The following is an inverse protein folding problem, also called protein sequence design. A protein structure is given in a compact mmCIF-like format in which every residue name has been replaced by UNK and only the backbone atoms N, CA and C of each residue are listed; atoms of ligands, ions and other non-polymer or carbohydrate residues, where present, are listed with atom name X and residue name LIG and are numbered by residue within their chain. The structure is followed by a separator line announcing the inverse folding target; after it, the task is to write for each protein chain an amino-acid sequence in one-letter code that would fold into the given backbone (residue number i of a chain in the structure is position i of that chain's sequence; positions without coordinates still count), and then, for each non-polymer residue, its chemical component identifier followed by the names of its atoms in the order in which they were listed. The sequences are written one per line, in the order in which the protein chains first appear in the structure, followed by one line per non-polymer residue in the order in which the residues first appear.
data_IF_608408114131
#
_entry.id   IF_608408114131
#
_cell.length_a   1.000
_cell.length_b   1.000
_cell.length_c   1.000
_cell.angle_alpha   90.00
_cell.angle_beta   90.00
_cell.angle_gamma   90.00
#
_symmetry.space_group_name_H-M   'P 1'
#
loop_
_entity.id
_entity.type
_entity.pdbx_description
1 polymer ?
#
# COMPACT_ATOMS: atom_id res chain seq x y z
N UNK A 1 11.85 -4.12 -7.14
CA UNK A 1 11.35 -4.33 -6.88
C UNK A 1 9.79 -3.82 -7.02
N UNK A 2 8.58 -3.73 -6.23
CA UNK A 2 7.69 -3.38 -6.00
C UNK A 2 7.34 -3.18 -4.54
N UNK A 3 6.47 -1.80 -3.70
CA UNK A 3 6.52 -1.16 -2.64
C UNK A 3 4.72 -0.31 -2.94
N UNK A 4 4.11 -1.44 -2.04
CA UNK A 4 2.84 -1.00 -1.47
C UNK A 4 2.61 -0.43 -0.82
N UNK A 5 2.57 0.77 -0.29
CA UNK A 5 2.25 1.52 0.81
C UNK A 5 1.34 1.97 0.84
N UNK A 6 1.05 2.18 2.62
CA UNK A 6 -0.98 3.02 2.54
C UNK A 6 -0.63 4.51 3.53
N UNK A 7 -1.27 5.21 3.48
CA UNK A 7 -0.77 6.55 4.12
C UNK A 7 -1.85 6.60 4.48
N UNK A 8 -1.91 6.13 5.94
CA UNK A 8 -3.51 6.68 6.84
C UNK A 8 -2.89 7.35 8.04
N UNK A 9 -4.35 8.52 7.88
CA UNK A 9 -4.03 9.21 9.88
C UNK A 9 -4.29 8.78 10.38
N UNK A 10 -3.69 8.54 11.75
CA UNK A 10 -4.41 8.28 13.07
C UNK A 10 -4.36 8.71 13.97
N UNK A 11 -5.74 9.05 14.82
CA UNK A 11 -6.26 9.75 16.04
C UNK A 11 -7.33 9.61 16.58
N UNK A 12 -6.90 8.36 17.66
CA UNK A 12 -8.83 8.04 18.57
C UNK A 12 -8.94 9.50 19.73
N UNK A 13 -10.19 10.14 19.73
CA UNK A 13 -10.71 10.72 20.93
C UNK A 13 -11.97 10.22 21.33
N UNK A 14 -11.44 10.22 22.57
CA UNK A 14 -12.89 10.04 23.56
C UNK A 14 -13.83 11.21 23.46
N UNK A 15 -15.17 10.90 23.81
CA UNK A 15 -16.89 11.64 23.98
C UNK A 15 -16.12 13.21 24.38
N UNK A 16 -16.98 14.04 23.43
CA UNK A 16 -17.37 15.38 23.66
C UNK A 16 -15.61 16.51 23.54
N UNK A 17 -15.79 16.23 22.31
CA UNK A 17 -15.19 17.99 22.08
C UNK A 17 -15.78 18.13 20.78
N UNK A 18 -16.05 19.59 20.14
CA UNK A 18 -16.14 20.26 18.94
C UNK A 18 -15.22 20.05 17.87
N UNK A 19 -15.78 19.32 16.84
CA UNK A 19 -14.44 18.70 15.93
C UNK A 19 -14.43 19.83 14.97
N UNK A 20 -13.15 20.48 14.95
CA UNK A 20 -12.46 21.74 13.83
C UNK A 20 -12.15 20.77 12.80
N UNK A 21 -13.12 20.83 11.56
CA UNK A 21 -13.38 19.95 10.43
C UNK A 21 -11.88 20.54 9.85
N UNK A 22 -11.06 19.93 9.78
CA UNK A 22 -9.62 20.63 9.03
C UNK A 22 -8.57 20.06 8.83
N UNK A 23 -8.56 18.75 8.57
CA UNK A 23 -7.77 17.99 8.53
C UNK A 23 -7.74 16.36 7.77
N UNK A 24 -8.97 16.39 7.54
CA UNK A 24 -9.37 14.55 6.99
C UNK A 24 -10.89 14.80 5.99
N UNK A 25 -11.08 14.21 5.52
CA UNK A 25 -12.26 14.14 4.61
C UNK A 25 -13.25 13.32 5.53
N UNK A 26 -14.59 13.34 5.42
CA UNK A 26 -15.26 13.10 6.02
C UNK A 26 -15.90 11.73 5.40
N UNK A 27 -16.04 10.37 6.10
CA UNK A 27 -16.54 9.11 5.38
C UNK A 27 -18.07 9.39 4.56
N UNK A 28 -17.98 8.87 3.79
CA UNK A 28 -18.88 9.16 2.67
C UNK A 28 -19.20 10.82 2.35
N UNK A 29 -18.48 11.53 2.14
CA UNK A 29 -17.89 12.68 1.57
C UNK A 29 -17.90 12.28 0.39
N UNK A 30 -19.05 12.47 -0.88
CA UNK A 30 -19.01 12.36 -2.03
C UNK A 30 -17.59 13.34 -2.84
N UNK A 31 -16.87 14.11 -2.12
CA UNK A 31 -15.52 14.83 -2.79
C UNK A 31 -14.70 14.04 -2.12
N UNK A 32 -14.61 12.92 -1.09
CA UNK A 32 -13.49 12.49 -0.61
C UNK A 32 -12.34 11.80 -1.43
N UNK A 33 -12.37 11.33 -2.57
CA UNK A 33 -11.97 10.96 -3.42
C UNK A 33 -10.86 12.02 -4.32
N UNK A 34 -11.33 13.37 -4.26
CA UNK A 34 -10.77 14.29 -4.60
C UNK A 34 -9.08 14.72 -3.72
N UNK A 35 -9.03 13.86 -3.05
CA UNK A 35 -7.75 14.05 -1.59
C UNK A 35 -7.11 13.24 -3.32
N UNK A 36 -7.00 12.09 -3.60
CA UNK A 36 -6.05 11.80 -4.55
C UNK A 36 -5.20 12.76 -5.79
N UNK A 37 -5.52 14.48 -5.41
CA UNK A 37 -4.82 15.05 -6.06
C UNK A 37 -3.41 15.56 -5.51
N UNK A 38 -3.49 15.13 -3.71
CA UNK A 38 -2.13 15.01 -3.30
C UNK A 38 -1.01 13.69 -3.71
N UNK A 39 -1.90 12.81 -3.90
CA UNK A 39 -0.68 12.04 -4.82
C UNK A 39 -0.20 11.81 -6.30
N UNK A 40 -1.24 12.85 -6.94
CA UNK A 40 -0.62 13.00 -8.07
C UNK A 40 0.34 14.01 -8.18
N UNK A 41 0.87 14.57 -7.15
CA UNK A 41 1.82 15.37 -6.90
C UNK A 41 2.78 14.53 -6.72
N UNK A 42 2.78 13.68 -5.45
CA UNK A 42 3.59 12.39 -5.50
C UNK A 42 3.98 11.79 -6.46
N UNK A 43 3.16 11.20 -7.38
CA UNK A 43 3.64 10.06 -8.35
C UNK A 43 4.07 11.27 -9.36
N UNK A 44 3.91 12.38 -9.82
CA UNK A 44 5.19 13.28 -10.29
C UNK A 44 6.58 13.38 -10.33
N UNK A 45 6.79 13.30 -9.12
CA UNK A 45 8.17 13.27 -8.72
C UNK A 45 9.10 11.96 -8.70
N UNK A 46 8.12 10.59 -8.26
CA UNK A 46 9.02 9.52 -8.79
C UNK A 46 10.06 9.48 -10.08
N UNK A 47 10.86 8.63 -9.41
CA UNK A 47 12.21 8.05 -10.48
C UNK A 47 11.56 7.03 -11.34
N UNK A 48 10.76 6.05 -10.36
CA UNK A 48 10.70 4.63 -10.45
C UNK A 48 9.79 4.48 -12.25
N UNK A 49 10.30 3.50 -12.89
CA UNK A 49 9.87 3.61 -14.33
C UNK A 49 7.60 2.61 -13.82
N UNK A 50 8.31 1.90 -13.26
CA UNK A 50 6.65 1.63 -12.48
C UNK A 50 6.20 2.98 -11.42
N UNK A 51 5.03 3.27 -11.45
CA UNK A 51 4.67 4.31 -10.70
C UNK A 51 3.05 4.71 -10.52
N UNK A 52 2.25 3.59 -10.10
CA UNK A 52 0.74 3.55 -10.26
C UNK A 52 0.89 3.92 -9.40
N UNK A 53 -0.70 4.95 -8.76
CA UNK A 53 -0.97 5.23 -7.58
C UNK A 53 -3.02 4.77 -7.94
N UNK A 54 -3.50 4.96 -6.68
CA UNK A 54 -4.84 4.58 -6.80
C UNK A 54 -5.45 5.40 -5.09
N UNK A 55 -5.73 6.60 -5.38
CA UNK A 55 -6.00 7.15 -4.26
C UNK A 55 -4.70 6.87 -3.61
N UNK A 56 -4.71 6.98 -2.20
CA UNK A 56 -3.65 6.58 -1.63
C UNK A 56 -2.54 5.50 -1.19
N UNK A 57 -3.15 4.53 -2.22
CA UNK A 57 -2.47 3.58 -2.55
C UNK A 57 -1.28 3.62 -3.79
N UNK A 58 0.31 3.84 -3.68
CA UNK A 58 1.37 3.94 -4.63
C UNK A 58 1.92 2.46 -4.71
N UNK A 59 2.26 2.13 -5.54
CA UNK A 59 3.12 1.21 -6.35
C UNK A 59 3.78 1.66 -6.99
N UNK A 60 5.21 1.27 -6.37
CA UNK A 60 6.76 1.87 -7.24
C UNK A 60 7.38 0.19 -7.06
N UNK A 61 7.89 0.42 -8.86
CA UNK A 61 9.16 -0.20 -8.98
C UNK A 61 10.12 -0.14 -9.77
N UNK A 62 11.05 -0.49 -9.72
CA UNK A 62 12.19 0.17 -10.24
C UNK A 62 13.82 -1.12 -9.80
N UNK A 63 14.74 -0.97 -10.18
CA UNK A 63 16.14 -0.95 -9.36
C UNK A 63 16.20 -1.05 -7.56
N UNK A 64 16.37 -1.75 -6.28
CA UNK A 64 15.72 -1.40 -5.37
C UNK A 64 16.71 0.07 -5.28
N UNK A 65 17.74 0.61 -5.00
CA UNK A 65 18.24 1.87 -4.87
C UNK A 65 17.66 3.06 -5.21
N UNK A 66 16.80 2.95 -6.47
CA UNK A 66 15.90 4.38 -6.75
C UNK A 66 14.46 4.20 -6.11
N UNK A 67 13.86 2.41 -5.92
CA UNK A 67 12.92 2.43 -4.94
C UNK A 67 13.05 3.36 -3.50
N UNK A 68 14.06 2.74 -3.23
CA UNK A 68 14.67 3.14 -1.97
C UNK A 68 14.40 4.78 -2.00
N UNK A 69 15.05 4.89 -3.12
CA UNK A 69 15.28 7.21 -2.94
C UNK A 69 14.08 7.64 -3.03
N UNK A 70 13.14 6.86 -4.17
CA UNK A 70 11.69 7.00 -4.38
C UNK A 70 10.94 7.08 -2.89
N UNK A 71 11.35 6.47 -1.76
CA UNK A 71 10.41 5.85 -0.69
C UNK A 71 10.80 6.96 -0.01
N UNK A 72 11.94 7.62 0.32
CA UNK A 72 12.58 8.43 1.37
C UNK A 72 11.75 9.97 0.59
N UNK A 73 11.68 10.30 -0.28
CA UNK A 73 10.86 11.60 -1.06
C UNK A 73 9.50 11.28 -0.93
N UNK A 74 8.63 9.77 -0.63
CA UNK A 74 7.29 10.13 -0.16
C UNK A 74 7.48 10.33 0.93
N UNK A 75 8.26 9.70 2.30
CA UNK A 75 8.39 9.63 3.37
C UNK A 75 8.40 11.64 4.14
N UNK A 76 9.44 12.00 2.93
CA UNK A 76 10.01 13.71 2.89
C UNK A 76 8.10 14.21 2.65
N UNK A 77 7.35 14.27 1.46
CA UNK A 77 6.35 14.60 1.10
C UNK A 77 5.32 14.38 2.07
N UNK A 78 5.30 13.43 2.62
CA UNK A 78 4.21 13.12 3.44
C UNK A 78 4.28 13.63 4.59
N UNK A 79 5.36 14.04 5.19
CA UNK A 79 5.87 15.23 6.36
C UNK A 79 5.58 16.22 6.51
N UNK A 80 5.55 16.67 4.84
CA UNK A 80 5.08 17.96 4.43
C UNK A 80 4.01 18.47 4.49
N UNK A 81 2.84 17.54 4.10
CA UNK A 81 1.31 17.67 3.74
C UNK A 81 0.53 17.41 5.13
N UNK A 82 1.54 17.20 6.26
CA UNK A 82 0.75 16.44 7.90
C UNK A 82 -0.21 15.44 7.49
N UNK A 83 0.74 14.33 6.58
CA UNK A 83 0.33 13.00 6.59
C UNK A 83 1.44 12.31 7.00
N UNK A 84 1.31 10.94 7.42
CA UNK A 84 1.79 9.60 7.93
C UNK A 84 1.76 8.49 6.44
N UNK A 85 2.71 8.28 6.49
CA UNK A 85 2.78 6.81 5.17
C UNK A 85 3.20 5.77 6.28
N UNK A 86 2.61 4.76 6.97
CA UNK A 86 2.76 3.71 7.65
C UNK A 86 3.77 2.21 7.12
N UNK A 87 4.70 2.58 7.58
CA UNK A 87 5.98 1.85 6.44
C UNK A 87 5.53 -0.11 7.23
N UNK A 88 4.72 -0.07 7.90
CA UNK A 88 4.44 -1.39 8.59
C UNK A 88 3.44 -2.30 7.89
N UNK A 89 2.86 -0.80 7.03
CA UNK A 89 1.65 -1.34 5.78
C UNK A 89 2.31 -1.57 4.48
N UNK A 90 3.59 -0.88 4.49
CA UNK A 90 3.94 -0.92 3.19
C UNK A 90 5.06 -2.39 2.90
N UNK A 91 4.34 -2.81 1.82
CA UNK A 91 4.76 -4.39 1.17
C UNK A 91 5.93 -4.15 -0.06
N UNK A 92 7.24 -4.91 0.74
CA UNK A 92 8.76 -5.10 -0.26
C UNK A 92 8.57 -6.32 -1.04
N UNK A 93 8.39 -6.53 -2.64
CA UNK A 93 9.10 -7.83 -3.26
C UNK A 93 10.09 -7.33 -3.94
N UNK A 94 11.13 -8.53 -4.17
CA UNK A 94 12.51 -8.11 -4.74
C UNK A 94 11.94 -9.16 -5.90
N UNK A 95 12.05 -8.77 -7.20
CA UNK A 95 11.79 -9.67 -8.26
C UNK A 95 13.61 -9.35 -9.62
N UNK A 96 13.78 -10.25 -10.15
CA UNK A 96 14.91 -11.04 -10.97
C UNK A 96 15.96 -10.98 -10.42
N UNK A 97 16.70 -11.17 -11.29
CA UNK A 97 18.38 -11.96 -10.86
C UNK A 97 18.08 -13.39 -10.75
N UNK A 98 19.26 -13.91 -9.66
CA UNK A 98 19.19 -15.21 -9.37
C UNK A 98 18.94 -15.37 -7.93
N UNK A 99 18.17 -16.26 -7.42
CA UNK A 99 17.96 -16.53 -5.44
C UNK A 99 18.50 -15.40 -5.02
N UNK A 100 19.93 -16.20 -5.04
CA UNK A 100 20.78 -15.26 -3.82
C UNK A 100 20.97 -13.50 -4.30
N UNK A 101 21.02 -13.34 -5.19
CA UNK A 101 20.93 -11.68 -4.87
C UNK A 101 19.67 -11.53 -4.92
N UNK A 102 18.30 -11.65 -4.96
CA UNK A 102 17.26 -11.76 -4.48
C UNK A 102 16.94 -11.27 -2.74
N UNK A 103 18.13 -12.72 -2.62
CA UNK A 103 18.12 -12.84 -0.89
C UNK A 103 18.90 -12.09 0.10
N UNK A 104 19.90 -11.49 -1.16
CA UNK A 104 21.00 -10.05 -0.70
C UNK A 104 19.92 -8.90 -0.73
N UNK A 105 19.29 -9.10 -1.78
CA UNK A 105 18.87 -7.57 -1.88
C UNK A 105 17.39 -7.35 -0.80
N UNK A 106 16.58 -8.21 -0.72
CA UNK A 106 15.75 -8.12 0.46
C UNK A 106 16.12 -7.98 2.04
N UNK A 107 17.48 -8.79 2.12
CA UNK A 107 18.10 -8.60 3.33
C UNK A 107 18.11 -7.27 3.91
N UNK A 108 19.18 -6.81 2.77
CA UNK A 108 19.43 -5.11 2.68
C UNK A 108 18.57 -4.22 2.78
N UNK A 109 16.94 -4.41 2.26
CA UNK A 109 15.98 -3.60 2.43
C UNK A 109 15.30 -3.54 3.50
N UNK A 110 15.47 -4.73 4.18
CA UNK A 110 14.78 -5.63 5.70
C UNK A 110 15.62 -4.91 6.92
N UNK A 111 16.87 -4.91 6.27
CA UNK A 111 18.51 -3.85 7.46
C UNK A 111 17.64 -2.69 7.20
N UNK A 112 17.25 -2.30 6.42
CA UNK A 112 17.16 -0.70 6.38
C UNK A 112 15.73 -0.17 6.62
N UNK A 113 14.51 -0.95 6.55
CA UNK A 113 13.20 -0.71 6.80
C UNK A 113 12.76 -2.01 7.14
N UNK A 114 13.20 -2.40 8.68
CA UNK A 114 12.35 -3.33 9.64
C UNK A 114 11.27 -3.20 9.81
N UNK A 115 10.19 -2.58 9.58
CA UNK A 115 9.06 -2.15 9.66
C UNK A 115 7.95 -2.17 8.52
N UNK A 116 8.62 -2.63 6.92
CA UNK A 116 8.28 -3.14 6.11
C UNK A 116 8.02 -4.87 6.15
N UNK A 117 6.95 -5.03 5.80
CA UNK A 117 6.34 -6.45 5.39
C UNK A 117 6.90 -6.99 3.64
N UNK A 118 7.28 -8.11 3.72
CA UNK A 118 8.21 -8.61 2.92
C UNK A 118 7.03 -10.33 2.31
N UNK A 119 5.99 -10.25 1.61
CA UNK A 119 5.13 -10.85 1.18
C UNK A 119 5.88 -12.02 0.47
N UNK A 120 4.97 -13.23 0.59
CA UNK A 120 5.58 -14.57 -0.22
C UNK A 120 4.91 -14.32 -2.07
N UNK A 121 5.67 -15.13 -2.59
CA UNK A 121 4.71 -15.09 -4.10
C UNK A 121 3.33 -15.23 -4.23
N UNK A 122 2.87 -15.96 -3.61
CA UNK A 122 1.32 -16.12 -3.01
C UNK A 122 0.72 -15.26 -2.35
N UNK A 123 1.04 -14.44 -1.67
CA UNK A 123 0.38 -13.60 -1.07
C UNK A 123 0.94 -12.26 -1.73
N UNK A 124 1.65 -12.00 -2.96
CA UNK A 124 1.83 -10.84 -3.37
C UNK A 124 0.79 -9.99 -4.33
N UNK A 125 0.18 -9.20 -3.55
CA UNK A 125 -1.18 -9.13 -4.31
C UNK A 125 -1.03 -7.23 -4.61
N UNK A 126 -1.67 -6.25 -5.47
CA UNK A 126 -2.31 -5.25 -5.93
C UNK A 126 -3.60 -4.92 -5.77
N UNK A 127 -3.98 -4.49 -4.78
CA UNK A 127 -5.60 -4.25 -4.97
C UNK A 127 -6.28 -5.12 -4.92
N UNK A 128 -6.13 -6.13 -4.03
CA UNK A 128 -6.92 -7.57 -3.98
C UNK A 128 -6.28 -8.58 -5.08
N UNK A 129 -5.32 -7.38 -6.69
CA UNK A 129 -5.60 -8.62 -7.03
C UNK A 129 -4.31 -9.73 -7.00
N UNK A 130 -3.68 -10.94 -7.23
CA UNK A 130 -2.57 -11.70 -7.35
C UNK A 130 -1.90 -11.18 -8.38
N UNK A 131 -0.61 -10.50 -8.03
CA UNK A 131 0.44 -10.01 -8.85
C UNK A 131 1.60 -11.67 -10.14
N UNK A 132 1.26 -12.53 -8.92
CA UNK A 132 2.08 -13.59 -9.88
C UNK A 132 0.22 -14.58 -9.61
N UNK A 133 1.34 -15.52 -11.23
CA UNK A 133 0.24 -17.15 -10.84
C UNK A 133 0.24 -17.56 -10.00
N UNK A 134 1.12 -17.73 -8.94
CA UNK A 134 1.02 -18.59 -8.28
C UNK A 134 0.17 -18.24 -7.05
N UNK A 135 -0.10 -17.26 -6.74
CA UNK A 135 -1.25 -16.57 -6.20
C UNK A 135 -2.74 -16.68 -6.41
N UNK A 136 -3.13 -16.87 -7.82
CA UNK A 136 -4.15 -17.07 -8.44
C UNK A 136 -5.12 -17.97 -7.83
N UNK A 137 -4.65 -19.10 -7.37
CA UNK A 137 -5.50 -20.51 -7.04
C UNK A 137 -6.12 -19.81 -5.36
N UNK A 138 -5.24 -19.09 -4.91
CA UNK A 138 -5.46 -18.57 -3.35
C UNK A 138 -6.38 -17.79 -3.06
N UNK A 139 -6.37 -16.80 -4.71
CA UNK A 139 -6.97 -15.58 -4.50
C UNK A 139 -8.74 -16.07 -4.57
N UNK A 140 -8.21 -16.97 -5.56
CA UNK A 140 -10.14 -17.90 -6.15
C UNK A 140 -10.64 -18.39 -5.25
N UNK A 141 -10.35 -19.26 -4.29
CA UNK A 141 -10.53 -20.28 -3.14
C UNK A 141 -10.88 -18.76 -2.04
N UNK A 142 -10.30 -17.84 -1.91
CA UNK A 142 -10.52 -17.01 -0.87
C UNK A 142 -12.24 -15.96 -1.13
N UNK A 143 -11.87 -15.42 -2.61
CA UNK A 143 -13.15 -15.53 -2.70
C UNK A 143 -14.30 -16.09 -3.10
N UNK A 144 -14.05 -17.20 -3.65
CA UNK A 144 -15.43 -18.35 -3.35
C UNK A 144 -15.45 -18.62 -1.82
N UNK A 145 -15.05 -18.93 -1.24
CA UNK A 145 -15.17 -19.01 0.28
C UNK A 145 -16.14 -18.06 0.79
N UNK A 146 -15.50 -16.34 0.67
CA UNK A 146 -16.48 -15.25 1.24
C UNK A 146 -17.62 -15.16 0.31
N UNK A 147 -17.68 -15.34 -0.77
CA UNK A 147 -18.86 -15.63 -1.40
C UNK A 147 -20.21 -16.89 -1.05
N UNK A 148 -19.61 -17.60 -1.08
CA UNK A 148 -20.14 -18.89 -0.21
C UNK A 148 -21.04 -18.44 1.19
N UNK A 149 -19.93 -17.95 1.72
CA UNK A 149 -20.12 -17.06 3.50
C UNK A 149 -21.36 -16.18 2.95
N UNK A 150 -20.93 -15.30 2.33
CA UNK A 150 -22.35 -14.19 1.95
C UNK A 150 -23.73 -14.88 1.74
N UNK A 151 -23.65 -15.68 0.58
CA UNK A 151 -24.55 -16.19 0.00
C UNK A 151 -25.54 -17.23 1.05
N UNK A 152 -24.84 -17.68 1.76
CA UNK A 152 -25.60 -18.63 3.29
C UNK A 152 -25.92 -17.64 3.94
N UNK A 153 -25.29 -16.20 3.82
CA UNK A 153 -26.12 -15.54 5.66
C UNK A 153 -27.29 -14.89 4.52
N UNK A 154 -27.32 -14.76 3.51
CA UNK A 154 -28.29 -13.91 2.67
C UNK A 154 -30.04 -14.99 3.08
N UNK A 155 -29.93 -16.03 3.05
CA UNK A 155 -31.34 -16.77 3.62
C UNK A 155 -31.58 -16.79 5.04
N UNK A 156 -30.59 -15.52 5.35
CA UNK A 156 -31.34 -15.23 6.89
C UNK A 156 -32.36 -13.87 7.16
N UNK A 157 -32.39 -12.79 5.93
CA UNK A 157 -33.10 -12.00 5.52
C UNK A 157 -34.10 -12.66 4.90
#
# INVERSE_FOLDING_TARGET
MSLCGKCTANRRSSFSAILHSASRVQQDDPLGPLFCLVTLKLSKVMHSPLNAWYLYDGTLGSPAGTVMHDLATVETLCREIRSELSLSECKCFVFGRCVADQEQTTAAIQTARPEMTFPSRVELSLLGAPLLSDGVPLAIDTKTTTLSLMSSRLSIL
#
